data_IF_558113238025
#
_entry.id   IF_558113238025
#
_cell.length_a   1.000
_cell.length_b   1.000
_cell.length_c   1.000
_cell.angle_alpha   90.00
_cell.angle_beta   90.00
_cell.angle_gamma   90.00
#
_symmetry.space_group_name_H-M   'P 1'
#
loop_
_entity.id
_entity.type
_entity.pdbx_description
1 polymer ?
#
# COMPACT_ATOMS: atom_id res chain seq x y z
N UNK A 1 -41.04 46.57 -26.42
CA UNK A 1 -40.74 47.57 -27.46
C UNK A 1 -39.61 47.58 -27.79
N UNK A 2 -38.95 47.18 -28.90
CA UNK A 2 -38.55 46.61 -29.44
C UNK A 2 -37.12 45.46 -29.54
N UNK A 3 -37.33 44.17 -30.17
CA UNK A 3 -35.81 43.92 -30.90
C UNK A 3 -35.09 45.14 -31.94
N UNK A 4 -34.01 44.36 -32.29
CA UNK A 4 -34.15 43.51 -33.67
C UNK A 4 -32.06 42.56 -33.20
N UNK A 5 -31.92 41.56 -33.17
CA UNK A 5 -31.55 40.68 -34.48
C UNK A 5 -30.56 41.25 -35.67
N UNK A 6 -29.84 40.54 -35.71
CA UNK A 6 -29.44 40.02 -37.16
C UNK A 6 -27.90 39.80 -36.97
N UNK A 7 -27.64 38.47 -37.51
CA UNK A 7 -26.78 38.08 -38.75
C UNK A 7 -25.19 38.35 -38.75
N UNK A 8 -24.23 37.17 -39.04
CA UNK A 8 -24.28 36.06 -40.00
C UNK A 8 -23.02 35.46 -39.99
N UNK A 9 -23.04 34.22 -39.83
CA UNK A 9 -23.03 33.21 -41.32
C UNK A 9 -21.52 33.73 -41.78
N UNK A 10 -20.71 32.69 -41.42
CA UNK A 10 -20.85 31.55 -41.84
C UNK A 10 -19.27 31.05 -42.38
N UNK A 11 -19.00 29.91 -42.74
CA UNK A 11 -17.38 29.43 -43.89
C UNK A 11 -16.32 29.68 -43.70
N UNK A 12 -15.90 28.84 -42.83
CA UNK A 12 -14.85 27.60 -43.51
C UNK A 12 -14.55 26.52 -42.48
N UNK A 13 -15.62 25.48 -43.37
CA UNK A 13 -14.40 24.13 -42.99
C UNK A 13 -13.78 23.72 -43.96
N UNK A 14 -12.95 23.84 -44.43
CA UNK A 14 -11.93 23.00 -45.31
C UNK A 14 -10.25 23.43 -45.54
N UNK A 15 -9.68 22.53 -44.34
CA UNK A 15 -8.33 22.62 -44.73
C UNK A 15 -7.53 22.08 -43.28
N UNK A 16 -7.90 21.04 -42.91
CA UNK A 16 -7.16 20.94 -41.87
C UNK A 16 -7.05 18.68 -42.15
N UNK A 17 -6.70 18.49 -42.95
CA UNK A 17 -6.49 17.65 -43.33
C UNK A 17 -5.34 16.90 -44.30
N UNK A 18 -4.06 17.40 -43.90
CA UNK A 18 -2.86 17.39 -44.73
C UNK A 18 -1.61 17.22 -44.16
N UNK A 19 -1.84 17.50 -42.64
CA UNK A 19 0.07 18.16 -42.15
C UNK A 19 0.39 16.87 -41.00
N UNK A 20 -0.79 15.48 -41.11
CA UNK A 20 0.45 14.60 -39.89
C UNK A 20 1.11 13.62 -40.21
N UNK A 21 1.29 13.40 -41.82
CA UNK A 21 2.38 12.72 -42.17
C UNK A 21 3.97 14.13 -42.76
N UNK A 22 4.50 14.66 -42.55
CA UNK A 22 5.28 15.37 -42.57
C UNK A 22 6.14 15.45 -41.36
N UNK A 23 5.51 15.32 -40.25
CA UNK A 23 6.22 15.94 -38.46
C UNK A 23 7.00 14.32 -38.06
N UNK A 24 6.41 13.34 -38.77
CA UNK A 24 7.10 11.90 -38.36
C UNK A 24 8.31 11.83 -38.80
N UNK A 25 8.80 12.12 -40.03
CA UNK A 25 9.72 12.32 -41.02
C UNK A 25 11.21 13.04 -40.25
N UNK A 26 10.99 14.20 -39.77
CA UNK A 26 11.97 14.64 -39.11
C UNK A 26 12.52 14.99 -37.87
N UNK A 27 11.47 14.14 -37.24
CA UNK A 27 11.91 13.53 -35.72
C UNK A 27 13.19 12.32 -36.07
N UNK A 28 12.95 11.54 -37.09
CA UNK A 28 13.81 10.39 -37.46
C UNK A 28 15.19 10.93 -37.93
N UNK A 29 15.20 11.70 -38.48
CA UNK A 29 16.60 12.72 -38.82
C UNK A 29 17.57 13.08 -37.72
N UNK A 30 16.68 13.50 -36.81
CA UNK A 30 17.77 13.66 -35.01
C UNK A 30 17.31 12.96 -33.97
N UNK A 31 17.38 12.06 -34.24
CA UNK A 31 17.69 10.99 -33.34
C UNK A 31 17.41 11.03 -31.92
N UNK A 32 16.04 11.99 -31.35
CA UNK A 32 15.60 12.66 -30.40
C UNK A 32 14.02 11.84 -30.36
N UNK A 33 13.68 11.14 -30.90
CA UNK A 33 12.71 9.99 -31.00
C UNK A 33 13.03 8.55 -29.80
N UNK A 34 14.24 8.27 -30.09
CA UNK A 34 14.64 7.09 -29.26
C UNK A 34 14.74 7.23 -27.85
N UNK A 35 16.09 8.48 -27.50
CA UNK A 35 16.06 8.49 -26.49
C UNK A 35 14.71 8.75 -25.28
N UNK A 36 14.17 9.47 -26.21
CA UNK A 36 12.52 9.78 -25.27
C UNK A 36 11.89 8.39 -24.86
N UNK A 37 11.73 7.98 -26.13
CA UNK A 37 10.94 6.10 -25.30
C UNK A 37 11.95 5.88 -24.46
N UNK A 38 12.85 5.68 -24.79
CA UNK A 38 14.15 4.86 -23.91
C UNK A 38 13.86 5.61 -22.13
N UNK A 39 13.78 6.83 -22.45
CA UNK A 39 13.23 7.34 -20.70
C UNK A 39 12.31 7.59 -20.32
N UNK A 40 11.04 6.95 -20.94
CA UNK A 40 10.01 6.70 -20.50
C UNK A 40 9.96 5.25 -20.12
N UNK A 41 10.38 4.31 -20.22
CA UNK A 41 10.63 2.88 -20.57
C UNK A 41 11.80 2.65 -18.85
N UNK A 42 12.61 3.55 -19.35
CA UNK A 42 13.38 3.33 -18.22
C UNK A 42 13.36 4.55 -16.81
N UNK A 43 11.92 5.15 -16.39
CA UNK A 43 11.34 5.55 -15.26
C UNK A 43 9.87 4.60 -15.11
N UNK A 44 9.88 3.41 -15.82
CA UNK A 44 9.03 2.36 -15.77
C UNK A 44 9.58 1.26 -14.64
N UNK A 45 11.40 1.75 -14.37
CA UNK A 45 11.69 0.55 -14.31
C UNK A 45 12.61 0.34 -12.57
N UNK A 46 11.63 1.64 -11.92
CA UNK A 46 12.14 1.74 -10.77
C UNK A 46 11.11 1.61 -10.16
N UNK A 47 9.94 0.70 -10.14
CA UNK A 47 8.92 0.10 -9.77
C UNK A 47 9.16 -1.33 -8.47
N UNK A 48 9.35 -1.02 -6.98
CA UNK A 48 9.51 -1.89 -6.18
C UNK A 48 7.79 -2.21 -5.70
N UNK A 49 7.87 -3.05 -5.34
CA UNK A 49 6.68 -3.67 -5.23
C UNK A 49 5.51 -2.48 -4.09
N UNK A 50 4.40 -2.36 -5.11
CA UNK A 50 3.67 -1.28 -4.18
C UNK A 50 2.31 -1.48 -3.55
N UNK A 51 1.84 -1.46 -2.09
CA UNK A 51 0.46 -1.78 -2.25
C UNK A 51 -0.64 -0.15 -1.85
N UNK A 52 -1.77 -0.25 -2.12
CA UNK A 52 -2.24 0.81 -2.14
C UNK A 52 -3.78 0.06 -0.83
N UNK A 53 -3.90 0.79 0.02
CA UNK A 53 -4.86 0.63 0.63
C UNK A 53 -5.95 2.11 0.86
N UNK A 54 -7.06 1.87 1.13
CA UNK A 54 -8.50 2.85 1.07
C UNK A 54 -8.77 2.69 2.26
N UNK A 55 -8.51 3.82 3.52
CA UNK A 55 -9.75 3.89 4.55
C UNK A 55 -10.83 3.21 4.67
N UNK A 56 -10.92 2.46 5.86
CA UNK A 56 -12.70 2.31 6.18
C UNK A 56 -13.48 3.73 6.39
N UNK A 57 -14.42 3.68 6.56
CA UNK A 57 -15.65 4.52 7.36
C UNK A 57 -15.15 5.34 8.71
N UNK A 58 -13.91 4.37 8.96
CA UNK A 58 -13.29 4.65 10.57
C UNK A 58 -12.53 5.81 10.49
N UNK A 59 -11.54 5.57 9.08
CA UNK A 59 -10.69 5.88 8.94
C UNK A 59 -9.10 5.03 9.25
N UNK A 60 -9.51 3.66 9.12
CA UNK A 60 -8.72 2.88 9.75
C UNK A 60 -8.05 1.88 8.55
N UNK A 61 -7.15 1.71 8.17
CA UNK A 61 -6.31 0.90 6.87
C UNK A 61 -6.50 -0.70 7.33
N UNK A 62 -7.05 -1.49 6.67
CA UNK A 62 -7.47 -2.97 6.98
C UNK A 62 -6.94 -3.36 5.63
N UNK A 63 -5.93 -4.80 6.40
CA UNK A 63 -4.44 -5.08 5.18
C UNK A 63 -5.41 -7.01 5.58
N UNK A 64 -5.02 -7.31 4.84
CA UNK A 64 -4.75 -9.29 5.05
C UNK A 64 -3.58 -9.33 4.53
N UNK A 65 -2.73 -9.55 5.44
CA UNK A 65 -1.44 -10.31 5.02
C UNK A 65 -1.40 -11.93 5.03
N UNK A 66 -0.59 -12.22 4.61
CA UNK A 66 0.06 -13.55 4.65
C UNK A 66 0.73 -14.02 5.81
N UNK A 67 0.81 -14.62 6.93
CA UNK A 67 1.82 -14.63 8.15
C UNK A 67 2.26 -16.30 7.74
N UNK A 68 3.49 -16.81 7.68
CA UNK A 68 3.88 -17.98 7.16
C UNK A 68 2.96 -18.69 6.52
N UNK A 69 2.44 -17.97 5.37
CA UNK A 69 1.31 -18.83 4.11
C UNK A 69 -0.15 -18.60 4.79
N UNK A 70 -0.62 -18.66 5.86
CA UNK A 70 -1.84 -18.17 6.86
C UNK A 70 -2.66 -16.90 6.10
N UNK A 71 -3.34 -16.46 5.68
CA UNK A 71 -4.38 -15.31 5.79
C UNK A 71 -4.70 -14.45 6.76
N UNK A 72 -4.48 -13.34 7.35
CA UNK A 72 -5.21 -12.85 8.83
C UNK A 72 -5.49 -11.65 8.29
N UNK A 73 -6.52 -11.35 9.23
CA UNK A 73 -6.84 -9.85 8.62
C UNK A 73 -6.63 -9.02 10.12
N UNK A 74 -5.87 -7.88 9.52
CA UNK A 74 -5.09 -7.11 10.56
C UNK A 74 -5.51 -5.61 9.94
N UNK A 75 -5.39 -4.62 11.13
CA UNK A 75 -5.41 -3.08 11.22
C UNK A 75 -3.75 -2.48 11.15
N UNK A 76 -3.68 -1.70 9.90
CA UNK A 76 -1.99 -1.24 9.88
C UNK A 76 -2.21 -0.09 11.04
N UNK A 77 -1.08 -0.20 12.29
CA UNK A 77 -1.07 0.72 13.43
C UNK A 77 0.33 0.90 13.78
N UNK A 78 0.60 2.08 13.50
CA UNK A 78 1.94 3.01 13.37
C UNK A 78 2.27 3.18 14.70
N UNK A 79 1.22 3.28 15.80
CA UNK A 79 1.61 3.26 17.55
C UNK A 79 2.16 2.07 18.31
N UNK A 80 1.58 0.87 16.96
CA UNK A 80 2.25 -0.34 17.24
C UNK A 80 4.02 -0.63 17.34
N UNK A 81 4.47 -0.75 18.36
CA UNK A 81 6.21 -1.01 18.07
C UNK A 81 6.04 -2.58 17.41
N UNK A 82 5.90 -3.41 17.64
CA UNK A 82 5.40 -4.53 17.16
C UNK A 82 4.62 -5.44 16.08
N UNK A 83 4.49 -6.34 15.43
CA UNK A 83 3.20 -6.82 14.90
C UNK A 83 2.48 -8.11 16.04
N UNK A 84 1.31 -7.41 16.19
CA UNK A 84 0.33 -7.50 17.52
C UNK A 84 -0.90 -8.81 17.27
N UNK A 85 -0.67 -9.81 17.90
CA UNK A 85 -1.40 -11.12 16.60
C UNK A 85 -2.26 -11.17 18.47
N UNK A 86 -4.00 -11.21 17.84
CA UNK A 86 -4.81 -11.77 18.76
C UNK A 86 -4.29 -13.15 19.13
N UNK A 87 -4.61 -13.75 20.39
CA UNK A 87 -4.13 -15.58 20.04
C UNK A 87 -5.47 -16.30 19.42
N UNK A 88 -6.84 -15.53 18.95
CA UNK A 88 -7.45 -16.42 18.07
C UNK A 88 -6.12 -16.71 16.79
N UNK A 89 -6.00 -15.31 16.09
CA UNK A 89 -5.37 -14.94 15.09
C UNK A 89 -4.15 -15.70 14.68
N UNK A 90 -3.22 -16.02 15.73
CA UNK A 90 -2.21 -16.37 16.42
C UNK A 90 -2.13 -18.26 16.16
N UNK A 91 -3.42 -18.09 16.30
CA UNK A 91 -3.91 -19.91 16.22
C UNK A 91 -4.55 -20.46 15.16
N UNK A 92 -4.81 -19.65 14.43
CA UNK A 92 -5.60 -19.75 12.86
C UNK A 92 -4.30 -19.44 11.98
N UNK A 93 -3.12 -19.01 12.34
CA UNK A 93 -2.05 -18.41 11.23
C UNK A 93 -1.55 -20.17 12.19
N UNK A 94 -1.53 -21.06 12.89
CA UNK A 94 -0.54 -22.02 13.51
C UNK A 94 0.49 -21.76 14.21
N UNK A 95 0.06 -20.38 14.85
CA UNK A 95 1.36 -20.14 16.15
C UNK A 95 0.90 -20.83 16.81
N UNK A 96 1.42 -21.74 17.75
CA UNK A 96 1.23 -22.23 19.24
C UNK A 96 1.93 -21.13 19.74
N UNK A 97 1.27 -20.87 21.45
CA UNK A 97 1.87 -19.95 22.35
C UNK A 97 0.92 -20.77 23.19
N UNK A 98 1.34 -21.45 24.60
CA UNK A 98 1.32 -21.74 25.54
C UNK A 98 1.14 -20.42 27.01
N UNK A 99 -0.03 -20.76 28.09
CA UNK A 99 0.33 -19.84 29.27
C UNK A 99 1.53 -19.22 29.72
N UNK A 100 3.19 -20.08 29.80
CA UNK A 100 4.24 -20.14 30.27
C UNK A 100 5.12 -19.16 29.17
N UNK A 101 4.57 -18.95 27.97
CA UNK A 101 5.05 -18.13 26.87
C UNK A 101 5.01 -16.45 26.82
N UNK A 102 3.50 -16.22 27.64
CA UNK A 102 3.31 -14.88 27.96
C UNK A 102 4.25 -14.37 28.77
N UNK A 103 5.46 -13.81 28.83
CA UNK A 103 6.54 -13.54 29.74
C UNK A 103 7.25 -11.94 29.79
N UNK A 104 6.91 -11.80 28.48
CA UNK A 104 7.64 -10.23 28.15
C UNK A 104 6.45 -9.37 28.15
N UNK A 105 6.49 -8.44 29.55
CA UNK A 105 5.46 -6.93 29.87
C UNK A 105 5.42 -5.96 28.28
N UNK A 106 4.06 -5.57 28.20
CA UNK A 106 4.30 -4.49 27.18
C UNK A 106 3.18 -3.88 27.91
N UNK A 107 3.23 -2.30 27.97
CA UNK A 107 2.11 -1.27 27.60
C UNK A 107 1.01 -1.34 26.66
N UNK A 108 -0.37 -1.76 26.85
CA UNK A 108 -1.26 -0.93 26.10
C UNK A 108 -2.33 -0.07 26.26
N UNK A 109 -3.16 0.24 25.11
CA UNK A 109 -4.50 1.42 25.91
C UNK A 109 -5.15 1.29 26.98
N UNK A 110 -5.03 -0.17 27.31
CA UNK A 110 -5.70 -1.07 28.45
C UNK A 110 -4.68 -1.31 29.65
N UNK A 111 -3.68 -0.92 29.41
CA UNK A 111 -2.83 -1.16 30.65
C UNK A 111 -1.48 -2.19 30.26
N UNK A 112 -0.63 -2.70 31.20
CA UNK A 112 0.39 -3.77 31.16
C UNK A 112 -0.28 -4.98 30.95
N UNK A 113 0.35 -5.84 29.87
CA UNK A 113 -0.18 -7.24 29.56
C UNK A 113 0.79 -8.12 28.82
N UNK A 114 1.24 -9.17 29.63
CA UNK A 114 2.39 -9.93 29.43
C UNK A 114 1.83 -10.70 28.23
N UNK A 115 3.16 -10.62 26.86
CA UNK A 115 2.98 -11.02 25.26
C UNK A 115 3.88 -12.33 25.30
N UNK A 116 3.21 -12.84 24.42
CA UNK A 116 4.21 -13.95 24.20
C UNK A 116 4.86 -13.22 22.62
N UNK A 117 6.60 -13.64 22.93
CA UNK A 117 7.36 -13.02 21.96
C UNK A 117 7.43 -14.20 20.75
N UNK A 118 7.27 -13.84 19.38
CA UNK A 118 7.11 -14.74 18.42
C UNK A 118 7.99 -14.13 17.21
N UNK A 119 8.50 -14.96 16.19
CA UNK A 119 9.06 -14.84 15.51
C UNK A 119 8.47 -15.25 13.90
N UNK A 120 7.96 -14.47 13.05
CA UNK A 120 7.30 -15.13 11.66
C UNK A 120 8.08 -15.25 10.68
N UNK A 121 8.33 -16.27 10.00
CA UNK A 121 9.08 -16.66 8.96
C UNK A 121 8.82 -15.54 8.04
N UNK A 122 7.78 -15.24 7.51
CA UNK A 122 7.37 -14.31 6.46
C UNK A 122 5.89 -13.26 6.77
N UNK A 123 6.31 -12.38 6.79
CA UNK A 123 4.92 -11.78 6.39
C UNK A 123 4.97 -11.25 4.80
N UNK A 124 3.97 -10.98 4.33
CA UNK A 124 3.35 -10.85 2.91
C UNK A 124 2.42 -10.04 2.97
N UNK A 125 2.00 -8.91 2.03
CA UNK A 125 1.59 -7.75 2.11
C UNK A 125 1.47 -7.53 0.24
N UNK A 126 0.15 -8.25 -0.16
CA UNK A 126 0.59 -8.12 -1.82
C UNK A 126 1.48 -8.87 -2.37
N UNK A 127 2.51 -8.22 -2.98
CA UNK A 127 3.89 -8.67 -3.63
C UNK A 127 4.79 -8.19 -2.61
N UNK A 128 4.77 -7.74 -1.40
CA UNK A 128 5.76 -6.87 -0.36
C UNK A 128 5.80 -8.34 0.72
N UNK A 129 6.99 -8.39 0.45
CA UNK A 129 7.31 -9.95 1.21
C UNK A 129 8.46 -9.26 2.63
N UNK A 130 8.13 -9.26 3.64
CA UNK A 130 9.00 -9.12 4.65
C UNK A 130 9.83 -10.45 5.28
N UNK A 131 10.81 -10.84 5.62
CA UNK A 131 10.90 -12.28 6.30
C UNK A 131 11.66 -11.44 8.03
N UNK A 132 11.56 -12.81 8.87
CA UNK A 132 11.75 -12.78 10.08
C UNK A 132 11.37 -11.51 10.67
N UNK A 133 9.96 -11.34 10.90
CA UNK A 133 9.52 -10.39 11.51
C UNK A 133 8.92 -10.58 13.03
N UNK A 134 9.58 -9.65 13.84
CA UNK A 134 9.30 -10.03 15.40
C UNK A 134 7.70 -9.59 15.25
N UNK A 135 6.81 -10.65 16.41
CA UNK A 135 5.83 -10.33 16.61
C UNK A 135 5.35 -10.76 17.81
N UNK A 136 4.40 -10.45 18.66
CA UNK A 136 3.97 -10.04 20.07
C UNK A 136 2.64 -11.14 19.96
N UNK A 137 2.46 -12.12 20.27
CA UNK A 137 0.86 -12.36 20.75
C UNK A 137 0.39 -12.12 21.42
N UNK A 138 -0.97 -11.50 21.98
CA UNK A 138 -1.07 -11.68 23.36
C UNK A 138 -2.04 -12.16 23.69
N UNK A 139 -2.52 -12.33 24.56
CA UNK A 139 -3.30 -13.43 25.57
C UNK A 139 -4.71 -13.22 25.54
N UNK A 140 -5.74 -14.50 25.16
CA UNK A 140 -7.09 -14.19 25.27
C UNK A 140 -7.70 -12.95 25.28
N UNK A 141 -8.63 -12.92 24.52
CA UNK A 141 -9.48 -11.54 25.07
C UNK A 141 -8.33 -9.87 25.17
N UNK A 142 -7.50 -10.24 25.12
CA UNK A 142 -6.75 -8.88 25.56
C UNK A 142 -6.58 -7.81 23.85
N UNK A 143 -6.56 -8.71 22.46
CA UNK A 143 -6.63 -7.91 21.86
C UNK A 143 -7.60 -8.33 20.90
N UNK A 144 -8.49 -7.57 19.82
CA UNK A 144 -9.79 -7.45 19.53
C UNK A 144 -9.38 -8.12 18.06
N UNK A 145 -8.40 -7.02 17.28
CA UNK A 145 -8.28 -7.33 15.84
C UNK A 145 -6.61 -7.14 16.26
N UNK A 146 -5.61 -7.94 15.32
CA UNK A 146 -4.38 -7.82 15.15
C UNK A 146 -3.71 -6.45 14.62
N UNK A 147 -2.15 -5.92 14.66
CA UNK A 147 -2.01 -5.12 14.48
C UNK A 147 -0.59 -5.04 13.57
N UNK A 148 -0.47 -5.09 12.49
CA UNK A 148 0.61 -4.83 11.58
C UNK A 148 1.05 -3.70 11.64
N UNK A 149 2.19 -3.48 12.75
CA UNK A 149 3.31 -2.93 13.85
C UNK A 149 4.47 -2.55 13.14
N UNK A 150 5.36 -1.40 13.65
CA UNK A 150 6.79 -1.00 13.42
C UNK A 150 7.63 -1.81 12.92
N UNK A 151 6.96 -3.38 13.17
CA UNK A 151 8.41 -4.39 13.48
C UNK A 151 8.20 -4.65 11.90
N UNK A 152 7.46 -4.71 10.92
CA UNK A 152 7.16 -4.60 9.64
C UNK A 152 7.17 -3.34 8.90
N UNK A 153 6.65 -2.41 9.02
CA UNK A 153 6.25 -1.17 8.77
C UNK A 153 7.64 -0.48 8.31
N UNK A 154 8.60 -0.67 9.72
CA UNK A 154 9.96 0.23 9.21
C UNK A 154 11.20 -0.61 8.07
N UNK A 155 10.67 -1.54 7.78
CA UNK A 155 11.21 -2.51 7.13
C UNK A 155 10.83 -2.66 5.39
N UNK A 156 10.14 -1.72 5.31
CA UNK A 156 9.52 -1.65 3.88
C UNK A 156 10.49 -0.51 3.43
N UNK A 157 10.65 -0.60 1.99
CA UNK A 157 11.37 0.86 1.38
C UNK A 157 10.51 2.11 1.72
N UNK A 158 8.84 2.15 2.58
CA UNK A 158 8.44 3.31 2.90
C UNK A 158 7.12 3.10 3.20
N UNK A 159 6.58 3.83 3.75
CA UNK A 159 5.49 4.04 3.72
C UNK A 159 4.82 5.24 3.57
N UNK A 160 3.72 5.50 3.35
CA UNK A 160 3.19 7.24 3.54
C UNK A 160 1.46 6.89 3.49
N UNK A 161 0.86 8.25 4.14
CA UNK A 161 -0.91 8.21 4.61
C UNK A 161 -0.57 9.65 3.90
N UNK A 162 -1.19 9.52 3.11
CA UNK A 162 -2.23 10.66 2.20
C UNK A 162 -3.39 10.68 1.29
N UNK A 163 -4.47 11.74 2.00
CA UNK A 163 -6.19 11.53 1.27
C UNK A 163 -6.33 10.21 1.44
N UNK A 164 -6.60 9.75 2.67
CA UNK A 164 -7.62 8.49 3.56
C UNK A 164 -6.83 7.37 2.72
N UNK A 165 -5.52 7.24 2.07
CA UNK A 165 -5.30 5.99 1.52
C UNK A 165 -3.47 6.08 2.01
N UNK A 166 -3.47 4.61 2.39
CA UNK A 166 -2.45 3.99 3.00
C UNK A 166 -1.40 3.76 1.68
N UNK A 167 -0.07 4.10 1.39
CA UNK A 167 0.61 3.92 0.30
C UNK A 167 1.36 2.74 0.84
N UNK A 168 1.98 1.37 0.80
CA UNK A 168 2.98 0.32 1.16
C UNK A 168 4.11 0.52 -0.33
N UNK A 169 5.40 0.51 0.44
CA UNK A 169 6.83 0.56 -0.75
C UNK A 169 7.42 -0.48 -0.66
N UNK A 170 7.48 -1.88 -1.38
CA UNK A 170 8.68 -2.54 -1.42
C UNK A 170 9.50 -2.57 -1.47
#
# INVERSE_FOLDING_TARGET
MPRPIVWASGILISAVLSATSASNQVAALFGLGASREKALSAAGAEGGSRVVVSADLRGHFVVHPTLDGKRVRMLVDTGASFVALSHEDARLAGISVSARDYTRPISTANGIVAAASVRLAEVKVGDIAVRGVEALVLPPGKLGTSLLGMSFLKRLGGFEIAQGRLILKG
#
